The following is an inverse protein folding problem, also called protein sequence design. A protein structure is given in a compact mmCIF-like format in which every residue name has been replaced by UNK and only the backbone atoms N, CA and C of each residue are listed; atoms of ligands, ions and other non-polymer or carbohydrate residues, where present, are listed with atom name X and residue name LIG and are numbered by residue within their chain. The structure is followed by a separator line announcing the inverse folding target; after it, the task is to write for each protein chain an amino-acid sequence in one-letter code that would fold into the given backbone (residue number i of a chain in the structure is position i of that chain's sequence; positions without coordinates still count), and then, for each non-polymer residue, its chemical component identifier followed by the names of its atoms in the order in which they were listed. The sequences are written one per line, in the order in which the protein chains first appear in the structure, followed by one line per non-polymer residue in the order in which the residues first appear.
data_IF_242193097643
#
_entry.id   IF_242193097643
#
_cell.length_a   1.000
_cell.length_b   1.000
_cell.length_c   1.000
_cell.angle_alpha   90.00
_cell.angle_beta   90.00
_cell.angle_gamma   90.00
#
_symmetry.space_group_name_H-M   'P 1'
#
loop_
_entity.id
_entity.type
_entity.pdbx_description
1 polymer ?
#
# COMPACT_ATOMS: atom_id res chain seq x y z
N UNK A 1 10.13 -3.99 -7.88
CA UNK A 1 9.22 -3.40 -7.82
C UNK A 1 7.88 -3.96 -7.29
N UNK A 2 6.76 -3.26 -7.35
CA UNK A 2 5.37 -4.52 -6.51
C UNK A 2 5.57 -5.64 -7.53
N UNK A 3 5.02 -5.51 -8.94
CA UNK A 3 5.30 -6.33 -9.48
C UNK A 3 6.17 -7.49 -9.16
N UNK A 4 7.14 -7.61 -8.66
CA UNK A 4 7.77 -8.87 -8.21
C UNK A 4 7.27 -9.38 -7.06
N UNK A 5 5.96 -9.23 -6.16
CA UNK A 5 5.26 -9.79 -4.91
C UNK A 5 3.89 -10.03 -5.79
N UNK A 6 3.34 -10.82 -6.54
CA UNK A 6 1.97 -11.11 -6.90
C UNK A 6 0.87 -11.37 -5.73
N UNK A 7 1.72 -11.70 -5.01
CA UNK A 7 0.57 -11.96 -3.33
C UNK A 7 0.31 -10.78 -2.47
N UNK A 8 1.20 -9.28 -2.56
CA UNK A 8 1.32 -8.05 -2.15
C UNK A 8 0.01 -7.61 -3.49
N UNK A 9 -0.11 -7.49 -4.59
CA UNK A 9 -0.42 -7.35 -5.62
C UNK A 9 -2.09 -8.13 -5.08
N UNK A 10 -2.05 -9.05 -4.94
CA UNK A 10 -3.53 -10.08 -4.50
C UNK A 10 -4.05 -9.27 -3.30
N UNK A 11 -3.25 -9.03 -2.27
CA UNK A 11 -3.80 -8.64 -0.90
C UNK A 11 -4.21 -6.86 -1.10
N UNK A 12 -3.29 -6.05 -1.96
CA UNK A 12 -4.21 -4.67 -2.38
C UNK A 12 -5.31 -4.55 -3.24
N UNK A 13 -5.46 -5.55 -3.89
CA UNK A 13 -6.63 -6.16 -5.08
C UNK A 13 -7.86 -6.51 -3.96
N UNK A 14 -7.71 -7.54 -2.94
CA UNK A 14 -8.54 -7.53 -2.24
C UNK A 14 -9.15 -6.88 -1.02
N UNK A 15 -8.13 -5.81 -0.82
CA UNK A 15 -8.89 -4.71 0.27
C UNK A 15 -9.20 -3.70 -0.42
N UNK A 16 -9.45 -3.62 -2.00
CA UNK A 16 -10.16 -2.45 -2.65
C UNK A 16 -11.44 -3.29 -2.83
N UNK A 17 -11.53 -4.40 -3.04
CA UNK A 17 -12.32 -5.22 -3.44
C UNK A 17 -13.43 -5.30 -2.63
N UNK A 18 -12.86 -5.33 -1.24
CA UNK A 18 -13.99 -5.03 0.82
C UNK A 18 -14.34 -4.03 0.66
N UNK A 19 -13.96 -2.90 -0.20
CA UNK A 19 -14.96 -1.24 -0.08
C UNK A 19 -16.17 -2.12 -1.14
N UNK A 20 -16.73 -2.12 -2.03
CA UNK A 20 -17.56 -2.20 -2.73
C UNK A 20 -18.80 -3.57 -2.18
N UNK A 21 -18.00 -4.45 -1.20
CA UNK A 21 -18.75 -5.28 -0.61
C UNK A 21 -19.10 -5.18 0.95
N UNK A 22 -19.50 -4.31 1.27
CA UNK A 22 -19.64 -3.10 2.63
C UNK A 22 -21.13 -3.13 3.06
N UNK A 23 -21.37 -4.06 4.17
CA UNK A 23 -22.87 -3.68 4.35
C UNK A 23 -23.76 -2.38 4.47
N UNK A 24 -22.56 -1.45 5.21
CA UNK A 24 -23.06 0.12 5.80
C UNK A 24 -21.53 0.83 5.50
N UNK A 25 -22.08 2.03 4.79
CA UNK A 25 -21.06 2.88 3.93
C UNK A 25 -21.10 4.21 5.20
N UNK A 26 -20.13 4.29 6.00
CA UNK A 26 -19.59 4.95 7.33
C UNK A 26 -18.70 6.14 6.66
N UNK A 27 -18.19 5.67 4.93
CA UNK A 27 -16.94 6.71 4.48
C UNK A 27 -17.71 6.57 3.45
N UNK A 28 -17.44 7.61 2.14
CA UNK A 28 -17.79 7.51 0.67
C UNK A 28 -16.48 6.29 0.32
N UNK A 29 -16.80 6.16 -1.15
CA UNK A 29 -15.95 5.03 -1.65
C UNK A 29 -14.69 5.18 -1.91
N UNK A 30 -14.51 6.09 -2.35
CA UNK A 30 -12.79 6.75 -2.63
C UNK A 30 -12.40 6.66 -1.85
N UNK A 31 -12.49 7.60 -0.12
CA UNK A 31 -11.83 7.52 0.70
C UNK A 31 -11.73 6.24 1.75
N UNK A 32 -12.25 5.61 1.80
CA UNK A 32 -12.45 3.75 2.32
C UNK A 32 -11.61 3.38 1.29
N UNK A 33 -11.29 3.38 -0.05
CA UNK A 33 -10.39 2.78 -0.69
C UNK A 33 -8.94 2.88 -0.73
N UNK A 34 -8.35 4.71 -0.26
CA UNK A 34 -7.72 5.03 -0.28
C UNK A 34 -7.28 4.68 1.19
N UNK A 35 -8.14 4.66 1.91
CA UNK A 35 -7.62 4.10 3.72
C UNK A 35 -7.35 2.58 3.51
N UNK A 36 -8.00 2.04 2.96
CA UNK A 36 -7.51 0.37 2.58
C UNK A 36 -6.38 0.06 1.86
N UNK A 37 -6.38 1.46 0.90
CA UNK A 37 -4.85 0.47 0.24
C UNK A 37 -3.92 0.95 1.33
N UNK A 38 -3.82 2.29 1.90
CA UNK A 38 -2.70 2.84 2.91
C UNK A 38 -2.44 1.90 4.12
N UNK A 39 -3.76 0.88 4.68
CA UNK A 39 -3.99 0.37 6.03
C UNK A 39 -3.14 -1.37 5.33
N UNK A 40 -3.68 -1.20 4.17
CA UNK A 40 -2.54 -2.60 3.62
C UNK A 40 -0.74 -2.29 3.65
N UNK A 41 -0.52 -1.36 2.89
CA UNK A 41 0.67 -0.83 2.60
C UNK A 41 1.44 -0.75 3.93
N UNK A 42 0.52 -0.09 4.94
CA UNK A 42 1.37 0.15 6.20
C UNK A 42 2.03 -0.96 6.54
N UNK A 43 0.92 -2.31 6.43
CA UNK A 43 1.26 -3.52 6.83
C UNK A 43 2.13 -4.24 6.53
N UNK A 44 2.64 -4.27 4.95
CA UNK A 44 3.77 -4.41 4.08
C UNK A 44 5.09 -3.60 4.54
N UNK A 45 4.79 -2.74 5.20
CA UNK A 45 6.17 -2.11 5.63
C UNK A 45 6.51 -2.39 6.85
N UNK A 46 5.84 -2.72 7.94
CA UNK A 46 5.86 -3.55 9.08
C UNK A 46 6.61 -4.94 8.39
N UNK A 47 5.87 -5.69 8.35
CA UNK A 47 6.43 -6.70 7.96
C UNK A 47 7.88 -7.16 7.05
N UNK A 48 7.99 -6.22 6.22
CA UNK A 48 9.13 -5.94 5.77
C UNK A 48 10.56 -5.21 6.69
N UNK A 49 10.13 -4.56 7.60
CA UNK A 49 10.65 -3.76 8.61
C UNK A 49 11.41 -4.88 9.63
N UNK A 50 10.20 -5.84 10.02
CA UNK A 50 10.42 -6.74 10.54
C UNK A 50 11.45 -7.84 10.51
N UNK A 51 11.05 -8.36 8.93
CA UNK A 51 12.09 -8.61 8.16
C UNK A 51 13.74 -8.41 7.72
N UNK A 52 13.81 -7.10 7.77
CA UNK A 52 15.00 -6.19 8.09
C UNK A 52 15.86 -6.27 9.25
N UNK A 53 15.28 -6.22 10.20
CA UNK A 53 15.26 -6.33 11.84
C UNK A 53 16.20 -7.71 11.91
N UNK A 54 14.95 -8.92 11.45
CA UNK A 54 16.04 -10.50 12.01
C UNK A 54 17.33 -10.41 11.06
N UNK A 55 17.03 -9.83 9.74
CA UNK A 55 18.80 -10.17 9.09
C UNK A 55 19.62 -9.53 9.26
N UNK A 56 19.77 -8.69 10.11
CA UNK A 56 20.39 -7.49 10.58
C UNK A 56 20.92 -8.47 11.81
N UNK A 57 19.85 -8.82 12.74
CA UNK A 57 20.34 -9.59 13.78
C UNK A 57 20.99 -10.95 13.35
N UNK A 58 21.03 -11.67 11.92
CA UNK A 58 21.70 -12.76 11.89
C UNK A 58 23.44 -12.05 11.45
N UNK A 59 23.82 -10.73 10.94
CA UNK A 59 24.87 -10.33 10.25
C UNK A 59 24.98 -10.59 9.28
N UNK A 60 24.14 -11.69 8.12
CA UNK A 60 24.35 -11.84 6.76
C UNK A 60 24.03 -10.68 6.08
N UNK A 61 25.51 -9.92 5.35
CA UNK A 61 25.32 -8.80 4.55
C UNK A 61 24.67 -9.19 3.43
N UNK A 62 24.15 -10.06 2.71
CA UNK A 62 23.36 -10.41 2.11
C UNK A 62 21.75 -10.51 1.85
N UNK A 63 21.35 -11.53 3.16
CA UNK A 63 20.03 -11.03 3.65
C UNK A 63 19.69 -9.29 3.72
N UNK A 64 20.85 -8.67 4.74
CA UNK A 64 20.28 -7.85 5.16
C UNK A 64 19.70 -6.72 3.80
N UNK A 65 21.00 -6.82 2.64
CA UNK A 65 21.00 -5.94 1.30
C UNK A 65 19.81 -6.12 0.50
N UNK A 66 18.78 -7.58 1.04
CA UNK A 66 17.97 -7.95 0.02
C UNK A 66 16.59 -7.27 1.25
N UNK A 67 17.00 -7.67 2.14
CA UNK A 67 15.80 -7.00 3.11
C UNK A 67 15.51 -5.30 2.97
N UNK A 68 16.69 -4.82 2.97
CA UNK A 68 16.67 -3.29 2.91
C UNK A 68 16.48 -2.33 1.89
N UNK A 69 16.93 -3.40 0.36
CA UNK A 69 15.45 -3.27 -0.27
C UNK A 69 14.14 -3.44 -0.64
N UNK A 70 13.51 -4.63 -0.21
CA UNK A 70 12.17 -4.72 0.25
C UNK A 70 11.58 -3.66 1.18
N UNK A 71 12.42 -3.55 1.96
CA UNK A 71 12.10 -2.21 2.77
C UNK A 71 11.87 -0.71 2.02
N UNK A 72 12.72 -0.86 1.04
CA UNK A 72 12.29 0.51 0.82
C UNK A 72 11.56 0.40 -0.38
N UNK A 73 11.28 -0.55 -1.02
CA UNK A 73 10.48 -0.53 -2.06
C UNK A 73 8.81 -0.67 -1.22
N UNK A 74 8.60 -1.18 -0.31
CA UNK A 74 7.01 -0.97 0.17
C UNK A 74 7.16 0.53 0.47
N UNK A 75 7.98 0.93 1.38
CA UNK A 75 7.80 2.51 2.09
C UNK A 75 7.99 2.98 0.40
N UNK A 76 8.68 3.32 -0.57
CA UNK A 76 8.11 4.04 -1.83
C UNK A 76 6.66 3.68 -2.29
N UNK A 77 6.33 2.53 -2.02
CA UNK A 77 5.07 2.18 -2.58
C UNK A 77 3.90 2.62 -2.03
N UNK A 78 3.71 3.00 -0.31
CA UNK A 78 2.91 3.95 0.34
C UNK A 78 3.12 5.49 -0.09
N UNK A 79 4.34 5.95 -0.83
CA UNK A 79 4.98 6.84 -0.47
C UNK A 79 3.54 7.84 -1.53
N UNK A 80 3.01 8.87 -1.18
CA UNK A 80 1.91 9.87 -1.80
C UNK A 80 2.95 10.56 -2.97
N UNK A 81 4.29 10.67 -3.22
CA UNK A 81 5.17 11.32 -3.97
C UNK A 81 5.73 10.22 -5.01
N UNK A 82 5.38 8.93 -4.43
CA UNK A 82 5.41 7.49 -5.33
C UNK A 82 4.43 6.71 -5.40
N UNK A 83 4.19 5.52 -5.32
CA UNK A 83 3.41 4.26 -5.10
C UNK A 83 1.77 5.12 -5.26
N UNK A 84 1.54 6.21 -4.35
CA UNK A 84 0.43 6.58 -4.01
C UNK A 84 -0.07 7.90 -4.91
N UNK A 85 1.05 8.19 -5.59
CA UNK A 85 1.21 9.90 -6.54
C UNK A 85 -0.24 9.75 -7.32
N UNK A 86 -0.76 11.42 -7.27
CA UNK A 86 -1.95 11.55 -7.66
C UNK A 86 -3.35 11.30 -7.46
N UNK A 87 -3.63 10.91 -6.36
CA UNK A 87 -4.78 10.29 -5.62
C UNK A 87 -5.29 11.43 -5.17
N UNK A 88 -4.63 12.53 -4.90
CA UNK A 88 -5.27 13.98 -4.58
C UNK A 88 -6.19 14.53 -5.51
N UNK A 89 -5.21 14.43 -7.01
CA UNK A 89 -6.00 15.31 -8.26
C UNK A 89 -6.52 14.32 -8.87
N UNK A 90 -6.73 12.86 -8.61
CA UNK A 90 -7.90 11.67 -9.16
C UNK A 90 -9.14 12.39 -8.01
N UNK A 91 -8.95 12.48 -6.54
CA UNK A 91 -10.11 13.10 -6.08
C UNK A 91 -10.66 14.28 -6.18
N UNK A 92 -10.05 15.23 -7.03
CA UNK A 92 -10.50 16.87 -7.17
C UNK A 92 -11.26 16.68 -8.41
N UNK A 93 -10.50 15.47 -9.41
CA UNK A 93 -11.34 15.11 -10.58
C UNK A 93 -12.37 14.57 -10.59
N UNK A 94 -12.64 13.78 -9.83
CA UNK A 94 -14.09 13.52 -9.35
C UNK A 94 -14.88 14.46 -8.94
N UNK A 95 -14.48 14.98 -7.67
CA UNK A 95 -15.66 15.88 -7.17
C UNK A 95 -15.60 17.11 -8.15
N UNK A 96 -14.78 17.57 -9.13
CA UNK A 96 -15.24 18.71 -10.10
C UNK A 96 -16.01 17.75 -11.34
N UNK A 97 -16.26 16.56 -11.47
CA UNK A 97 -16.97 16.37 -12.62
C UNK A 97 -18.87 16.03 -12.10
N UNK A 98 -18.93 16.20 -11.10
CA UNK A 98 -20.32 15.83 -9.91
C UNK A 98 -20.86 14.59 -10.05
N UNK A 99 -19.65 13.50 -10.43
CA UNK A 99 -19.73 12.43 -10.19
C UNK A 99 -19.51 12.21 -8.64
N UNK A 100 -19.78 11.39 -7.72
CA UNK A 100 -19.78 11.08 -6.16
C UNK A 100 -18.45 10.24 -6.02
N UNK A 101 -17.45 10.33 -5.60
CA UNK A 101 -15.94 9.23 -5.50
C UNK A 101 -16.85 8.50 -4.34
#
# INVERSE_FOLDING_TARGET
MLRDYPEHIKSLQEALNSVTNRPMKSLPPFEDAVWKLEDCLDGFIDDAQGELTAAQASGNAQSIAAADEKFKLMFRARSGNGGMKGLHELYEYFKASGEQP
#
